data_IF_752854433665
#
_entry.id   IF_752854433665
#
_cell.length_a   1.000
_cell.length_b   1.000
_cell.length_c   1.000
_cell.angle_alpha   90.00
_cell.angle_beta   90.00
_cell.angle_gamma   90.00
#
_symmetry.space_group_name_H-M   'P 1'
#
loop_
_entity.id
_entity.type
_entity.pdbx_description
1 polymer ?
#
# COMPACT_ATOMS: atom_id res chain seq x y z
N UNK A 1 6.24 11.42 6.30
CA UNK A 1 6.68 10.35 5.41
C UNK A 1 5.81 10.31 4.13
N UNK A 2 6.68 9.62 2.98
CA UNK A 2 5.67 9.63 1.80
C UNK A 2 4.25 9.09 2.43
N UNK A 3 4.05 8.37 3.24
CA UNK A 3 2.67 7.66 3.24
C UNK A 3 1.69 8.75 4.35
N UNK A 4 2.20 9.82 4.65
CA UNK A 4 1.47 11.05 5.32
C UNK A 4 0.73 12.05 4.43
N UNK A 5 0.94 11.63 2.67
CA UNK A 5 1.43 13.10 1.88
C UNK A 5 0.20 12.36 0.79
N UNK A 6 -0.04 11.17 0.71
CA UNK A 6 -0.42 10.35 -0.44
C UNK A 6 -2.07 10.09 0.24
N UNK A 7 -2.96 10.28 -0.87
CA UNK A 7 -4.31 10.00 -0.17
C UNK A 7 -4.76 8.47 -0.42
N UNK A 8 -5.26 8.21 0.72
CA UNK A 8 -5.22 6.33 1.37
C UNK A 8 -5.56 5.95 -0.25
N UNK A 9 -5.35 4.47 -0.24
CA UNK A 9 -5.46 4.08 -1.12
C UNK A 9 -5.27 2.61 -0.76
N UNK A 10 -6.86 1.56 -1.41
CA UNK A 10 -7.06 0.59 -0.89
C UNK A 10 -7.13 -0.61 -1.93
N UNK A 11 -6.38 -1.76 -1.29
CA UNK A 11 -6.48 -2.84 -2.52
C UNK A 11 -6.97 -4.22 -2.12
N UNK A 12 -6.98 -4.98 -3.01
CA UNK A 12 -7.24 -6.60 -2.83
C UNK A 12 -5.60 -7.06 -2.47
N UNK A 13 -5.51 -8.11 -1.38
CA UNK A 13 -4.35 -8.61 -1.35
C UNK A 13 -4.41 -10.01 -2.33
N UNK A 14 -3.54 -11.03 -2.42
CA UNK A 14 -3.48 -12.32 -2.90
C UNK A 14 -4.69 -12.70 -2.23
N UNK A 15 -4.61 -12.61 -1.05
CA UNK A 15 -5.74 -13.64 -0.19
C UNK A 15 -7.44 -13.25 -0.25
N UNK A 16 -7.43 -12.08 -1.00
CA UNK A 16 -9.02 -11.42 -0.77
C UNK A 16 -9.18 -10.50 0.14
N UNK A 17 -7.57 -10.21 0.98
CA UNK A 17 -8.03 -9.55 1.95
C UNK A 17 -8.14 -7.68 1.54
N UNK A 18 -8.98 -6.78 1.74
CA UNK A 18 -9.05 -5.26 2.08
C UNK A 18 -7.90 -4.51 2.79
N UNK A 19 -6.57 -4.16 1.71
CA UNK A 19 -5.96 -3.92 2.86
C UNK A 19 -5.52 -2.22 2.33
N UNK A 20 -5.21 -1.23 3.28
CA UNK A 20 -4.94 -0.20 2.78
C UNK A 20 -3.01 0.55 3.41
N UNK A 21 -3.29 1.38 2.63
CA UNK A 21 -1.59 2.39 2.91
C UNK A 21 -1.51 2.70 4.52
N UNK A 22 -2.88 3.20 5.01
CA UNK A 22 -2.76 3.69 6.60
C UNK A 22 -2.41 2.22 7.22
N UNK A 23 -2.71 1.16 7.06
CA UNK A 23 -2.33 -0.07 7.77
C UNK A 23 -0.74 -0.17 8.01
N UNK A 24 -0.13 0.60 7.25
CA UNK A 24 2.02 0.64 7.49
C UNK A 24 2.10 1.70 7.62
N UNK A 25 0.98 2.89 8.56
CA UNK A 25 2.37 4.25 8.92
C UNK A 25 3.06 3.79 10.03
N UNK A 26 3.80 4.62 9.90
CA UNK A 26 4.88 4.32 11.36
C UNK A 26 6.04 3.39 11.16
N UNK A 27 6.00 2.40 9.74
CA UNK A 27 6.78 0.81 9.35
C UNK A 27 7.63 1.80 8.42
N UNK A 28 8.76 1.05 8.24
CA UNK A 28 9.05 1.17 7.08
C UNK A 28 8.85 0.53 5.92
N UNK A 29 8.66 1.16 4.95
CA UNK A 29 7.53 0.93 3.73
C UNK A 29 8.04 1.04 2.51
N UNK A 30 8.06 0.11 1.56
CA UNK A 30 8.40 0.06 0.23
C UNK A 30 7.06 -0.01 -0.66
N UNK A 31 6.67 0.98 -1.67
CA UNK A 31 5.85 0.93 -2.67
C UNK A 31 6.59 0.38 -4.32
N UNK A 32 6.04 -0.87 -4.61
CA UNK A 32 6.68 -1.26 -5.51
C UNK A 32 5.96 -1.62 -6.38
N UNK A 33 5.90 -1.09 -7.88
CA UNK A 33 4.92 -1.05 -8.89
C UNK A 33 5.56 -1.89 -9.88
N UNK A 34 4.61 -3.03 -10.67
CA UNK A 34 5.44 -3.70 -11.55
C UNK A 34 4.19 -4.48 -12.60
N UNK A 35 4.62 -5.19 -13.60
CA UNK A 35 3.65 -5.67 -13.96
C UNK A 35 4.47 -6.76 -14.80
N UNK A 36 3.46 -8.06 -15.34
CA UNK A 36 4.02 -8.63 -16.17
C UNK A 36 4.88 -9.11 -17.57
N UNK A 37 4.66 -7.80 -17.88
CA UNK A 37 4.32 -7.33 -20.03
C UNK A 37 5.61 -6.81 -19.80
#
# INVERSE_FOLDING_TARGET
>A
MLLDKIENITLTDLEGNTVSLHDFRGKKTLIFMWASW
#
